data_IF_768695248776
#
_entry.id   IF_768695248776
#
_cell.length_a   1.000
_cell.length_b   1.000
_cell.length_c   1.000
_cell.angle_alpha   90.00
_cell.angle_beta   90.00
_cell.angle_gamma   90.00
#
_symmetry.space_group_name_H-M   'P 1'
#
loop_
_entity.id
_entity.type
_entity.pdbx_description
1 polymer ?
#
# COMPACT_ATOMS: atom_id res chain seq x y z
N UNK A 1 -77.70 39.20 -33.55
CA UNK A 1 -76.39 39.04 -32.93
C UNK A 1 -76.34 37.19 -32.66
N UNK A 2 -75.49 36.68 -33.24
CA UNK A 2 -74.88 35.35 -33.43
C UNK A 2 -74.08 34.94 -32.09
N UNK A 3 -74.85 33.97 -31.42
CA UNK A 3 -74.22 33.20 -30.36
C UNK A 3 -73.37 31.81 -30.67
N UNK A 4 -72.32 31.65 -30.81
CA UNK A 4 -71.35 30.34 -30.96
C UNK A 4 -71.25 30.00 -29.31
N UNK A 5 -71.48 28.90 -28.77
CA UNK A 5 -70.94 28.12 -27.97
C UNK A 5 -69.95 27.58 -28.83
N UNK A 6 -68.57 27.77 -28.30
CA UNK A 6 -67.34 26.95 -28.51
C UNK A 6 -67.58 25.22 -27.44
N UNK A 7 -67.01 24.39 -28.35
CA UNK A 7 -67.50 22.98 -28.24
C UNK A 7 -65.65 22.29 -27.37
N UNK A 8 -65.44 22.39 -25.93
CA UNK A 8 -64.19 21.99 -25.67
C UNK A 8 -63.84 20.46 -25.63
N UNK A 9 -63.92 19.98 -27.03
CA UNK A 9 -63.67 18.65 -27.29
C UNK A 9 -62.34 18.22 -26.49
N UNK A 10 -61.78 17.72 -24.81
CA UNK A 10 -60.72 17.44 -24.59
C UNK A 10 -60.58 16.31 -24.58
N UNK A 11 -59.74 16.16 -25.91
CA UNK A 11 -58.42 15.02 -26.12
C UNK A 11 -57.76 14.11 -25.06
N UNK A 12 -58.41 13.29 -24.42
CA UNK A 12 -57.55 12.22 -23.34
C UNK A 12 -56.63 11.48 -24.68
N UNK A 13 -55.59 11.45 -24.48
CA UNK A 13 -54.81 10.88 -25.37
C UNK A 13 -54.80 9.30 -25.11
N UNK A 14 -55.73 8.55 -25.51
CA UNK A 14 -55.68 6.65 -25.13
C UNK A 14 -53.33 6.41 -25.51
N UNK A 15 -53.19 6.24 -24.46
CA UNK A 15 -51.52 5.91 -24.02
C UNK A 15 -52.11 4.07 -24.46
N UNK A 16 -51.68 3.87 -25.61
CA UNK A 16 -51.73 2.19 -25.78
C UNK A 16 -50.99 1.54 -24.60
N UNK A 17 -51.21 0.86 -23.78
CA UNK A 17 -50.52 0.28 -23.21
C UNK A 17 -49.37 -0.31 -23.11
N UNK A 18 -49.03 -0.67 -24.93
CA UNK A 18 -47.51 -0.61 -25.13
C UNK A 18 -46.52 0.59 -24.74
N UNK A 19 -46.91 1.44 -24.90
CA UNK A 19 -46.27 2.77 -24.68
C UNK A 19 -45.56 2.87 -22.85
N UNK A 20 -46.68 2.53 -22.40
CA UNK A 20 -46.04 2.32 -20.58
C UNK A 20 -45.12 1.14 -20.16
N UNK A 21 -45.57 0.25 -21.08
CA UNK A 21 -44.59 -0.86 -21.19
C UNK A 21 -43.35 -0.66 -21.42
N UNK A 22 -42.89 -0.02 -22.51
CA UNK A 22 -42.00 0.43 -22.75
C UNK A 22 -41.28 1.72 -22.27
N UNK A 23 -41.64 2.12 -21.24
CA UNK A 23 -41.06 3.35 -20.69
C UNK A 23 -40.52 2.78 -18.89
N UNK A 24 -41.09 1.47 -18.72
CA UNK A 24 -40.62 1.39 -17.30
C UNK A 24 -39.27 0.39 -17.86
N UNK A 25 -39.12 -0.38 -19.18
CA UNK A 25 -38.12 -0.71 -19.39
C UNK A 25 -36.69 -0.08 -19.27
N UNK A 26 -36.77 0.98 -19.67
CA UNK A 26 -35.85 1.86 -20.20
C UNK A 26 -35.10 2.81 -18.49
N UNK A 27 -36.39 2.92 -17.71
CA UNK A 27 -35.60 3.56 -16.44
C UNK A 27 -34.83 2.29 -15.66
N UNK A 28 -35.71 0.75 -15.78
CA UNK A 28 -34.63 -0.50 -15.57
C UNK A 28 -33.37 -0.57 -15.54
N UNK A 29 -32.79 -0.69 -17.27
CA UNK A 29 -31.20 -0.22 -17.81
C UNK A 29 -30.57 0.53 -17.38
N UNK A 30 -31.23 1.91 -17.03
CA UNK A 30 -30.28 3.28 -16.41
C UNK A 30 -29.96 2.94 -15.26
N UNK A 31 -30.65 2.31 -14.53
CA UNK A 31 -30.56 1.85 -12.56
C UNK A 31 -29.81 0.54 -12.57
N UNK A 32 -29.03 -0.01 -13.46
CA UNK A 32 -28.45 -1.55 -13.79
C UNK A 32 -27.09 -0.59 -13.96
N UNK A 33 -26.54 0.19 -15.19
CA UNK A 33 -25.90 0.94 -15.51
C UNK A 33 -24.99 1.17 -14.29
N UNK A 34 -25.60 2.09 -13.35
CA UNK A 34 -24.92 2.67 -12.15
C UNK A 34 -24.39 1.86 -11.06
N UNK A 35 -24.06 0.68 -10.89
CA UNK A 35 -22.89 -0.01 -10.28
C UNK A 35 -21.54 0.58 -10.19
N UNK A 36 -21.74 1.68 -9.48
CA UNK A 36 -20.59 2.34 -9.34
C UNK A 36 -19.86 1.42 -8.15
N UNK A 37 -18.68 0.57 -8.69
CA UNK A 37 -17.87 -0.30 -8.09
C UNK A 37 -17.15 0.68 -6.89
N UNK A 38 -17.94 1.06 -5.82
CA UNK A 38 -16.78 1.65 -4.98
C UNK A 38 -15.77 0.92 -4.61
N UNK A 39 -14.36 1.28 -4.74
CA UNK A 39 -12.90 0.57 -4.81
C UNK A 39 -13.13 0.09 -3.34
N UNK A 40 -13.62 -1.50 -3.63
CA UNK A 40 -13.91 -2.21 -2.34
C UNK A 40 -11.98 -2.01 -1.83
N UNK A 41 -12.30 -1.44 -0.51
CA UNK A 41 -10.79 -1.25 -0.13
C UNK A 41 -10.19 -2.75 -0.28
N UNK A 42 -8.75 -2.58 -1.01
CA UNK A 42 -8.56 -4.08 -0.73
C UNK A 42 -7.87 -4.69 0.17
N UNK A 43 -8.54 -5.76 0.95
CA UNK A 43 -8.40 -6.29 2.23
C UNK A 43 -7.35 -6.80 1.97
N UNK A 44 -5.73 -6.07 2.42
CA UNK A 44 -4.67 -7.11 2.93
C UNK A 44 -4.66 -7.93 3.91
N UNK A 45 -3.51 -9.10 4.04
CA UNK A 45 -3.21 -9.92 4.73
C UNK A 45 -1.83 -10.40 4.80
N UNK A 46 -1.32 -11.50 5.19
CA UNK A 46 0.01 -11.78 5.19
C UNK A 46 0.11 -12.36 3.84
N UNK A 47 -0.52 -12.91 3.27
CA UNK A 47 -0.50 -13.42 1.38
C UNK A 47 -0.47 -12.33 0.61
N UNK A 48 -0.90 -11.64 1.13
CA UNK A 48 -0.76 -10.18 0.20
C UNK A 48 1.06 -9.89 -0.26
N UNK A 49 1.32 -10.23 0.78
CA UNK A 49 3.29 -10.25 0.40
C UNK A 49 3.75 -11.25 -0.04
N UNK A 50 3.77 -12.30 -0.32
CA UNK A 50 3.59 -13.67 -0.88
C UNK A 50 4.35 -13.56 -1.96
N UNK A 51 6.00 -13.56 -1.85
CA UNK A 51 6.97 -13.37 -3.16
C UNK A 51 8.32 -12.79 -2.91
N UNK A 52 9.00 -12.33 -3.80
CA UNK A 52 10.20 -11.54 -4.23
C UNK A 52 10.24 -9.95 -4.02
N UNK A 53 10.81 -9.26 -3.46
CA UNK A 53 11.04 -7.76 -3.55
C UNK A 53 12.22 -7.55 -3.36
N UNK A 54 12.82 -6.24 -4.78
CA UNK A 54 13.82 -5.74 -5.01
C UNK A 54 13.83 -4.63 -3.74
N UNK A 55 14.67 -4.55 -2.67
CA UNK A 55 14.37 -3.25 -1.65
C UNK A 55 15.80 -2.42 -2.19
N UNK A 56 15.59 -1.13 -1.86
CA UNK A 56 16.50 -0.01 -1.65
C UNK A 56 16.05 1.36 -0.38
N UNK A 57 17.27 1.31 0.31
CA UNK A 57 17.17 2.56 1.07
C UNK A 57 18.37 3.12 1.27
N UNK A 58 17.89 4.59 1.81
CA UNK A 58 18.67 5.37 2.30
C UNK A 58 18.67 6.10 3.73
N UNK A 59 19.94 6.40 4.27
CA UNK A 59 19.49 7.19 5.63
C UNK A 59 21.13 7.22 6.69
N UNK A 60 20.70 7.04 7.59
CA UNK A 60 21.78 7.73 9.15
C UNK A 60 21.82 6.33 10.00
N UNK A 61 23.20 6.15 10.16
CA UNK A 61 23.23 4.77 10.81
C UNK A 61 24.35 5.74 11.97
N UNK A 62 24.19 5.19 13.74
CA UNK A 62 25.46 5.12 14.59
C UNK A 62 26.40 5.19 14.31
N UNK A 63 27.98 6.20 14.04
CA UNK A 63 28.98 5.37 13.60
C UNK A 63 29.97 5.55 15.00
N UNK A 64 29.34 4.77 16.36
CA UNK A 64 29.86 4.41 17.33
C UNK A 64 28.92 3.45 18.13
N UNK A 65 29.74 2.50 18.63
CA UNK A 65 29.06 1.28 19.40
C UNK A 65 28.44 1.59 20.71
N UNK A 66 26.81 2.37 21.47
CA UNK A 66 26.66 2.83 22.10
C UNK A 66 25.13 3.00 22.46
N UNK A 67 24.51 3.17 23.36
CA UNK A 67 23.12 3.82 23.42
C UNK A 67 23.63 5.49 23.20
N UNK A 68 23.15 6.25 22.44
CA UNK A 68 23.50 7.47 22.33
C UNK A 68 22.52 8.15 23.25
N UNK A 69 23.32 8.89 23.71
CA UNK A 69 21.99 10.81 24.49
C UNK A 69 20.51 10.53 23.58
N UNK A 70 19.14 10.78 23.67
CA UNK A 70 17.98 10.50 23.23
C UNK A 70 17.43 12.26 23.26
N UNK A 71 17.49 13.06 22.25
CA UNK A 71 17.92 13.12 21.23
C UNK A 71 19.68 12.73 20.83
N UNK A 72 19.94 11.77 19.81
CA UNK A 72 21.24 11.86 19.45
C UNK A 72 22.13 13.33 18.56
N UNK A 73 22.76 13.78 18.54
CA UNK A 73 23.14 14.91 18.12
C UNK A 73 24.05 14.53 16.90
N UNK A 74 23.25 15.21 15.39
CA UNK A 74 23.56 14.71 14.19
C UNK A 74 25.00 14.21 14.27
N UNK A 75 25.83 15.06 14.53
CA UNK A 75 27.20 14.26 14.37
C UNK A 75 27.92 12.76 14.58
N UNK A 76 26.84 12.62 15.42
CA UNK A 76 26.73 10.95 15.79
C UNK A 76 26.66 9.73 14.60
N UNK A 77 25.87 10.14 13.58
CA UNK A 77 25.62 9.74 12.62
C UNK A 77 26.48 10.09 11.31
N UNK A 78 26.66 8.91 10.96
CA UNK A 78 26.84 9.07 9.19
C UNK A 78 26.22 8.14 8.12
N UNK A 79 26.02 8.04 7.02
CA UNK A 79 25.29 7.72 5.90
C UNK A 79 25.49 6.47 5.72
N UNK A 80 24.45 6.04 5.36
CA UNK A 80 23.82 4.12 5.00
C UNK A 80 23.15 3.98 3.82
N UNK A 81 23.41 3.64 3.14
CA UNK A 81 22.65 2.76 1.62
C UNK A 81 22.50 1.41 2.16
N UNK A 82 21.72 0.95 1.74
CA UNK A 82 21.05 -1.09 1.33
C UNK A 82 20.59 -0.57 0.40
N UNK A 83 20.88 -1.78 -0.77
CA UNK A 83 20.50 -2.86 -1.20
C UNK A 83 20.13 -4.21 -0.94
N UNK A 84 18.84 -4.47 -1.54
CA UNK A 84 18.21 -5.58 -0.59
C UNK A 84 17.35 -6.96 -1.60
N UNK A 85 17.34 -7.91 -1.15
CA UNK A 85 16.16 -8.85 -1.74
C UNK A 85 15.65 -9.85 -0.77
N UNK A 86 14.56 -9.36 -0.67
CA UNK A 86 13.20 -9.78 0.22
C UNK A 86 12.34 -11.07 -0.22
N UNK A 87 12.35 -11.77 0.58
CA UNK A 87 11.38 -12.85 -0.38
C UNK A 87 10.64 -13.49 1.39
N UNK A 88 9.57 -12.60 1.06
CA UNK A 88 8.66 -12.89 2.17
C UNK A 88 7.19 -14.03 1.80
N UNK A 89 7.34 -15.35 2.65
CA UNK A 89 6.41 -16.17 2.90
C UNK A 89 4.97 -16.57 2.63
N UNK A 90 4.18 -15.68 2.93
CA UNK A 90 3.03 -15.09 3.00
C UNK A 90 2.41 -15.51 4.61
N UNK A 91 2.98 -15.85 5.12
CA UNK A 91 2.63 -16.57 6.35
C UNK A 91 3.40 -15.94 7.99
N UNK A 92 3.73 -14.71 7.30
CA UNK A 92 4.43 -13.89 8.47
C UNK A 92 5.84 -13.87 8.69
N UNK A 93 6.58 -15.13 7.92
CA UNK A 93 7.96 -15.06 7.83
C UNK A 93 8.54 -14.06 6.48
N UNK A 94 10.38 -14.03 6.47
CA UNK A 94 10.84 -13.41 5.31
C UNK A 94 12.30 -13.85 5.90
N UNK A 95 13.02 -13.93 4.10
CA UNK A 95 14.57 -14.25 4.09
C UNK A 95 14.46 -12.96 3.24
N UNK A 96 15.86 -12.54 4.24
CA UNK A 96 16.25 -11.03 3.06
C UNK A 96 17.70 -11.72 2.91
N UNK A 97 18.79 -10.92 1.43
CA UNK A 97 20.09 -10.94 1.32
C UNK A 97 20.37 -9.49 1.08
N UNK A 98 20.95 -8.81 2.45
CA UNK A 98 20.99 -7.32 1.96
C UNK A 98 22.74 -6.85 1.68
N UNK A 99 22.81 -5.65 0.83
CA UNK A 99 24.29 -5.15 1.17
C UNK A 99 24.35 -3.79 1.84
N UNK A 100 24.96 -3.41 2.76
CA UNK A 100 24.93 -2.27 3.29
C UNK A 100 26.08 -1.51 3.06
N UNK A 101 26.25 -0.06 2.77
CA UNK A 101 27.24 0.89 2.53
C UNK A 101 27.34 1.52 3.51
N UNK A 102 28.26 1.64 4.62
CA UNK A 102 28.06 2.75 5.91
C UNK A 102 29.45 4.06 4.95
N UNK A 103 28.53 4.99 4.29
CA UNK A 103 29.33 5.98 4.00
C UNK A 103 30.66 6.20 3.29
N UNK A 104 31.27 4.36 2.34
CA UNK A 104 31.87 4.18 1.59
C UNK A 104 33.78 3.63 2.80
N UNK A 105 33.26 3.70 4.13
CA UNK A 105 34.11 2.77 5.15
C UNK A 105 33.92 1.88 5.34
N UNK A 106 32.79 1.19 5.39
CA UNK A 106 32.39 -0.35 5.00
C UNK A 106 31.37 -0.90 4.34
N UNK A 107 31.44 -1.69 3.68
CA UNK A 107 30.39 -2.54 3.09
C UNK A 107 30.44 -4.15 4.05
N UNK A 108 29.41 -4.30 4.36
CA UNK A 108 28.87 -5.59 4.69
C UNK A 108 28.31 -6.49 4.07
N UNK A 109 28.55 -8.23 3.93
CA UNK A 109 27.66 -8.72 3.07
C UNK A 109 27.61 -8.40 1.56
N UNK A 110 29.34 -7.60 1.28
CA UNK A 110 29.26 -7.44 -0.20
C UNK A 110 29.26 -8.58 -1.67
N UNK A 111 29.73 -10.03 -0.63
CA UNK A 111 29.13 -11.05 -1.22
C UNK A 111 28.04 -11.86 -1.06
N UNK A 112 27.39 -11.25 -1.00
CA UNK A 112 25.93 -12.19 -1.08
C UNK A 112 25.22 -13.37 -0.18
N UNK A 113 26.57 -13.70 0.62
CA UNK A 113 26.76 -14.87 0.99
C UNK A 113 25.68 -15.08 2.68
N UNK A 114 25.32 -13.88 2.95
CA UNK A 114 24.56 -13.82 4.20
C UNK A 114 22.95 -13.53 3.57
N UNK A 115 22.11 -14.61 4.95
CA UNK A 115 21.05 -14.49 4.50
C UNK A 115 20.40 -14.09 6.17
N UNK A 116 19.51 -13.31 6.35
CA UNK A 116 18.96 -12.79 7.48
C UNK A 116 17.59 -13.29 7.71
N UNK A 117 17.06 -13.47 8.40
CA UNK A 117 15.47 -14.11 8.36
C UNK A 117 14.94 -12.94 9.43
N UNK A 118 13.65 -12.98 9.10
CA UNK A 118 12.85 -11.79 9.88
C UNK A 118 10.98 -12.43 9.59
N UNK A 119 10.87 -11.41 10.75
CA UNK A 119 9.28 -11.80 10.67
C UNK A 119 8.23 -10.33 9.89
N UNK A 120 7.17 -10.10 10.09
CA UNK A 120 6.29 -9.29 9.27
C UNK A 120 4.78 -9.68 10.12
N UNK A 121 3.89 -8.44 10.23
CA UNK A 121 2.43 -8.55 10.45
C UNK A 121 1.84 -7.75 9.16
N UNK A 122 0.66 -8.31 8.95
CA UNK A 122 0.08 -6.99 8.10
C UNK A 122 -1.44 -6.99 8.70
N UNK A 123 -1.82 -5.77 9.07
CA UNK A 123 -3.32 -5.13 8.90
C UNK A 123 -4.03 -4.95 7.84
N UNK A 124 -5.62 -5.18 8.09
CA UNK A 124 -6.61 -5.51 6.76
C UNK A 124 -6.21 -4.07 5.63
N UNK A 125 -5.67 -2.82 6.48
CA UNK A 125 -6.03 -1.64 5.70
C UNK A 125 -3.91 -1.68 5.18
N UNK A 126 -3.66 -2.55 4.90
CA UNK A 126 -2.58 -2.24 4.12
C UNK A 126 -1.04 -1.95 5.23
N UNK A 127 -1.36 -1.24 6.23
CA UNK A 127 -0.64 -1.13 7.02
C UNK A 127 0.37 -2.12 8.09
N UNK A 128 1.97 -2.31 8.51
CA UNK A 128 2.17 -3.32 8.92
C UNK A 128 3.69 -2.97 9.52
N UNK A 129 4.38 -4.24 10.37
CA UNK A 129 5.69 -3.70 10.58
C UNK A 129 6.27 -5.22 10.39
N UNK A 130 7.79 -4.61 9.79
CA UNK A 130 8.65 -6.55 9.82
C UNK A 130 9.92 -6.26 10.63
N UNK A 131 10.19 -6.95 11.38
CA UNK A 131 11.25 -7.29 12.49
C UNK A 131 12.78 -7.80 11.87
N UNK A 132 13.69 -7.39 11.57
CA UNK A 132 14.95 -7.90 11.66
C UNK A 132 15.88 -8.17 12.01
N UNK A 133 16.76 -9.51 12.62
CA UNK A 133 17.52 -9.73 13.43
C UNK A 133 17.82 -8.32 14.27
N UNK A 134 18.54 -8.68 15.75
CA UNK A 134 18.86 -7.39 16.63
C UNK A 134 17.75 -6.34 16.30
N UNK A 135 16.03 -6.65 16.17
CA UNK A 135 15.55 -5.81 16.88
C UNK A 135 15.22 -4.57 15.68
N UNK A 136 15.69 -4.52 14.65
CA UNK A 136 15.53 -3.25 13.92
C UNK A 136 14.46 -3.72 12.96
N UNK A 137 13.28 -2.61 13.62
CA UNK A 137 11.72 -2.47 13.37
C UNK A 137 11.53 -1.58 12.01
N UNK A 138 11.14 -2.26 11.37
CA UNK A 138 10.20 -0.75 9.83
C UNK A 138 9.51 -1.21 10.06
N UNK A 139 8.22 0.04 10.23
CA UNK A 139 6.69 0.34 9.56
C UNK A 139 6.77 0.59 7.89
N UNK A 140 6.07 -0.07 7.78
CA UNK A 140 5.51 -0.14 6.41
C UNK A 140 3.97 -0.20 6.16
N UNK A 141 3.61 0.87 4.67
CA UNK A 141 2.38 1.12 4.21
C UNK A 141 2.38 -0.46 2.76
N UNK A 142 1.53 -1.06 2.14
CA UNK A 142 1.39 -1.78 1.27
C UNK A 142 0.56 -0.60 0.03
N UNK A 143 1.47 -0.38 -1.04
CA UNK A 143 1.34 0.05 -2.38
C UNK A 143 0.90 -0.66 -3.57
N UNK A 144 0.55 -0.39 -4.33
CA UNK A 144 0.39 -1.07 -5.92
C UNK A 144 -0.33 -2.50 -5.88
N UNK A 145 -1.14 -2.28 -4.74
CA UNK A 145 -1.82 -3.88 -4.64
C UNK A 145 -0.95 -4.68 -4.03
N UNK A 146 0.01 -4.68 -3.33
CA UNK A 146 0.77 -5.87 -2.94
C UNK A 146 2.38 -5.58 -3.48
N UNK A 147 2.15 -4.85 -4.87
CA UNK A 147 3.57 -4.86 -5.98
C UNK A 147 4.29 -3.85 -4.78
N UNK A 148 4.59 -2.94 -4.20
CA UNK A 148 5.18 -1.79 -3.54
C UNK A 148 5.47 -1.96 -1.91
N UNK A 149 6.18 -1.51 -1.00
CA UNK A 149 6.44 -1.47 -0.07
C UNK A 149 7.29 -0.23 0.46
N UNK A 150 6.23 1.05 0.99
CA UNK A 150 7.24 1.75 1.66
C UNK A 150 7.40 1.78 2.85
N UNK A 151 8.57 2.05 3.50
CA UNK A 151 9.22 1.97 5.28
C UNK A 151 9.36 2.90 5.89
N UNK A 152 9.30 2.63 6.74
CA UNK A 152 10.19 3.98 7.77
C UNK A 152 10.95 2.98 8.82
N UNK A 153 12.42 2.80 9.18
CA UNK A 153 12.88 2.44 10.26
C UNK A 153 11.95 3.18 11.48
N UNK A 154 11.58 2.33 12.88
CA UNK A 154 11.11 2.59 13.59
C UNK A 154 11.56 1.54 15.24
N UNK A 155 12.82 1.13 15.19
CA UNK A 155 13.30 0.53 16.50
C UNK A 155 13.95 2.29 17.05
N UNK A 156 13.23 1.97 18.43
CA UNK A 156 13.44 3.25 19.57
C UNK A 156 15.18 3.26 19.88
N UNK A 157 15.55 2.26 20.31
CA UNK A 157 16.80 1.59 20.45
C UNK A 157 18.02 1.16 19.63
N UNK A 158 18.14 1.05 18.49
CA UNK A 158 18.88 0.80 17.40
C UNK A 158 19.52 2.14 16.84
N UNK A 159 19.02 3.30 17.36
CA UNK A 159 19.06 4.87 16.71
C UNK A 159 18.81 4.99 14.97
N UNK A 160 18.96 3.97 14.05
CA UNK A 160 19.10 3.77 12.66
C UNK A 160 17.85 4.59 12.25
N UNK A 161 18.58 5.48 11.05
CA UNK A 161 16.86 6.55 10.87
C UNK A 161 17.34 6.22 9.48
N UNK A 162 16.32 5.67 8.69
CA UNK A 162 16.19 4.74 7.43
C UNK A 162 14.82 4.97 6.58
N UNK A 163 14.33 5.45 5.93
CA UNK A 163 13.40 5.44 4.57
C UNK A 163 14.07 4.71 3.59
N UNK A 164 12.71 3.91 2.77
CA UNK A 164 13.00 2.97 1.79
C UNK A 164 11.36 2.59 0.65
N UNK A 165 11.62 1.42 -0.16
CA UNK A 165 10.59 1.10 -1.00
C UNK A 165 11.12 -0.33 -1.39
N UNK A 166 10.77 -1.68 -1.37
CA UNK A 166 10.53 -2.26 -2.25
C UNK A 166 9.61 -2.42 -3.16
N UNK A 167 9.97 -3.55 -4.49
CA UNK A 167 9.31 -3.40 -5.24
C UNK A 167 9.39 -4.51 -5.66
N UNK A 168 8.21 -5.37 -5.93
CA UNK A 168 7.68 -7.22 -6.08
C UNK A 168 8.86 -7.15 -7.50
N UNK A 169 9.36 -8.36 -7.71
CA UNK A 169 9.68 -8.92 -8.29
C UNK A 169 8.94 -9.63 -9.60
#
# INVERSE_FOLDING_TARGET
MKNQNIMFTRSIPNMSKARLFRSVLALAGVALIMQVSLPRAQAYDLSSLNGSYADSFSGFAPVSPGSPPVPPPISVYGPVDEAGLYTFDGAGGFTARLVFNFGGGAILNASWSQNVTGTYTVNANGTGTMTLPGDHRRHFVIGDGGRQLKYVGTDPTGGIVVGGSMVKQ
#
